data_IF_215710176311
#
_entry.id   IF_215710176311
#
_cell.length_a   1.000
_cell.length_b   1.000
_cell.length_c   1.000
_cell.angle_alpha   90.00
_cell.angle_beta   90.00
_cell.angle_gamma   90.00
#
_symmetry.space_group_name_H-M   'P 1'
#
loop_
_entity.id
_entity.type
_entity.pdbx_description
1 polymer ?
#
# COMPACT_ATOMS: atom_id res chain seq x y z
N UNK A 1 10.74 -38.96 21.09
CA UNK A 1 11.90 -38.47 20.56
C UNK A 1 11.79 -38.91 19.34
N UNK A 2 11.35 -39.67 18.18
CA UNK A 2 10.88 -40.23 16.40
C UNK A 2 9.62 -38.98 16.32
N UNK A 3 8.63 -38.67 17.02
CA UNK A 3 7.16 -38.13 16.45
C UNK A 3 7.83 -36.29 16.52
N UNK A 4 8.57 -36.26 16.97
CA UNK A 4 8.65 -34.64 17.22
C UNK A 4 9.96 -34.07 15.89
N UNK A 5 10.94 -35.60 15.43
CA UNK A 5 11.88 -34.95 14.41
C UNK A 5 11.26 -34.79 13.26
N UNK A 6 9.68 -36.00 13.52
CA UNK A 6 9.25 -36.21 11.82
C UNK A 6 8.00 -34.98 11.52
N UNK A 7 7.40 -34.23 12.52
CA UNK A 7 6.82 -33.42 12.30
C UNK A 7 7.80 -31.94 12.01
N UNK A 8 8.82 -31.91 12.36
CA UNK A 8 9.97 -30.60 12.20
C UNK A 8 10.29 -30.60 10.49
N UNK A 9 10.89 -32.41 10.32
CA UNK A 9 10.96 -32.35 8.86
C UNK A 9 10.02 -32.05 7.54
N UNK A 10 8.22 -32.59 8.62
CA UNK A 10 7.33 -32.35 7.92
C UNK A 10 7.15 -30.44 7.62
N UNK A 11 7.57 -29.80 8.62
CA UNK A 11 7.25 -28.49 8.81
C UNK A 11 8.50 -27.92 7.54
N UNK A 12 9.96 -28.20 7.53
CA UNK A 12 10.77 -27.62 6.92
C UNK A 12 10.55 -28.26 5.59
N UNK A 13 9.84 -29.34 5.34
CA UNK A 13 9.71 -29.59 3.62
C UNK A 13 8.80 -28.55 3.33
N UNK A 14 7.70 -28.47 3.92
CA UNK A 14 6.70 -27.72 3.73
C UNK A 14 7.08 -25.86 3.27
N UNK A 15 7.85 -25.51 4.31
CA UNK A 15 8.81 -24.49 4.13
C UNK A 15 9.56 -24.67 2.45
N UNK A 16 10.17 -25.16 2.26
CA UNK A 16 10.75 -25.81 1.64
C UNK A 16 10.26 -25.71 0.05
N UNK A 17 9.10 -26.43 -0.08
CA UNK A 17 7.91 -26.35 -0.73
C UNK A 17 7.47 -24.80 -0.99
N UNK A 18 7.31 -24.35 0.11
CA UNK A 18 6.93 -22.76 -0.18
C UNK A 18 8.00 -21.91 -1.01
N UNK A 19 8.64 -21.51 -0.61
CA UNK A 19 10.10 -21.64 -1.12
C UNK A 19 10.73 -21.72 -2.34
N UNK A 20 10.19 -23.00 -2.92
CA UNK A 20 10.56 -23.30 -4.35
C UNK A 20 9.28 -22.62 -5.32
N UNK A 21 7.92 -22.99 -4.73
CA UNK A 21 7.11 -22.68 -5.06
C UNK A 21 7.33 -20.75 -5.21
N UNK A 22 7.56 -20.00 -4.32
CA UNK A 22 7.33 -18.47 -4.16
C UNK A 22 9.25 -17.93 -5.51
N UNK A 23 9.88 -19.04 -5.75
CA UNK A 23 10.74 -18.88 -6.79
C UNK A 23 10.74 -19.69 -8.72
N UNK A 24 9.80 -20.46 -8.62
CA UNK A 24 9.01 -20.90 -9.33
C UNK A 24 7.88 -19.68 -10.50
N UNK A 25 7.51 -19.03 -9.79
CA UNK A 25 6.38 -18.12 -9.76
C UNK A 25 7.46 -16.45 -9.84
N UNK A 26 8.78 -16.19 -9.60
CA UNK A 26 9.35 -14.85 -9.18
C UNK A 26 9.45 -13.84 -10.25
N UNK A 27 9.13 -14.35 -11.87
CA UNK A 27 9.23 -13.41 -12.50
C UNK A 27 7.80 -12.70 -13.10
N UNK A 28 7.27 -11.74 -12.45
CA UNK A 28 6.40 -10.70 -12.90
C UNK A 28 5.73 -10.64 -14.86
N UNK A 29 5.07 -11.00 -14.61
CA UNK A 29 4.05 -11.28 -15.83
C UNK A 29 3.79 -10.15 -16.54
N UNK A 30 4.37 -9.39 -17.23
CA UNK A 30 4.24 -8.19 -17.63
C UNK A 30 2.73 -8.43 -18.71
N UNK A 31 1.66 -8.11 -17.92
CA UNK A 31 0.44 -8.38 -18.72
C UNK A 31 -0.33 -6.84 -19.21
N UNK A 32 -1.08 -6.87 -19.71
CA UNK A 32 -1.91 -5.34 -19.96
C UNK A 32 -2.20 -4.56 -18.70
N UNK A 33 -2.42 -5.08 -17.80
CA UNK A 33 -3.49 -4.80 -16.37
C UNK A 33 -2.22 -3.93 -16.02
N UNK A 34 -0.80 -4.94 -15.71
CA UNK A 34 -0.02 -4.59 -14.89
C UNK A 34 1.05 -3.91 -15.64
N UNK A 35 0.97 -3.57 -16.98
CA UNK A 35 2.00 -2.12 -17.47
C UNK A 35 0.59 -1.27 -16.93
N UNK A 36 -0.74 -0.85 -17.36
CA UNK A 36 -1.56 0.24 -17.13
C UNK A 36 -0.80 0.51 -15.32
N UNK A 37 -1.33 -0.69 -14.56
CA UNK A 37 -0.95 -0.19 -13.59
C UNK A 37 0.52 0.56 -13.25
N UNK A 38 1.33 0.09 -13.76
CA UNK A 38 2.71 0.75 -13.66
C UNK A 38 2.42 2.40 -13.86
N UNK A 39 1.95 2.33 -15.06
CA UNK A 39 2.00 3.74 -15.81
C UNK A 39 1.05 5.11 -15.09
N UNK A 40 0.10 4.12 -14.59
CA UNK A 40 -0.95 5.11 -13.43
C UNK A 40 0.15 5.56 -12.30
N UNK A 41 0.99 4.26 -11.27
CA UNK A 41 1.26 4.45 -10.36
C UNK A 41 2.70 5.53 -10.46
N UNK A 42 3.53 5.27 -11.82
CA UNK A 42 4.46 6.23 -11.79
C UNK A 42 4.05 7.70 -12.19
N UNK A 43 2.55 7.78 -13.15
CA UNK A 43 1.89 9.69 -13.14
C UNK A 43 1.96 9.65 -11.39
N UNK A 44 1.03 8.72 -10.46
CA UNK A 44 1.16 9.28 -9.22
C UNK A 44 2.04 10.12 -8.46
N UNK A 45 3.52 9.12 -8.78
CA UNK A 45 4.44 9.08 -8.20
C UNK A 45 5.31 10.29 -8.84
N UNK A 46 5.38 11.04 -10.18
CA UNK A 46 6.03 12.01 -10.45
C UNK A 46 5.32 13.26 -10.30
N UNK A 47 3.92 12.88 -10.50
CA UNK A 47 2.88 14.32 -10.60
C UNK A 47 2.83 14.77 -8.98
N UNK A 48 2.76 13.47 -8.51
CA UNK A 48 2.41 14.09 -6.66
C UNK A 48 0.69 13.78 -6.46
N UNK A 49 0.18 12.87 -7.75
CA UNK A 49 -1.49 12.70 -7.85
C UNK A 49 -1.62 11.43 -6.49
N UNK A 50 -3.06 11.63 -6.47
CA UNK A 50 -3.60 10.61 -5.93
C UNK A 50 -4.40 9.73 -7.04
N UNK A 51 -3.99 8.58 -6.64
CA UNK A 51 -4.41 7.28 -7.62
C UNK A 51 -5.14 6.48 -7.21
N UNK A 52 -6.59 5.96 -7.72
CA UNK A 52 -7.01 4.55 -7.68
C UNK A 52 -7.17 3.30 -8.17
N UNK A 53 -6.32 2.24 -7.59
CA UNK A 53 -6.35 1.05 -8.49
C UNK A 53 -7.20 0.57 -8.04
N UNK A 54 -8.30 -0.05 -8.95
CA UNK A 54 -9.47 -1.47 -7.98
C UNK A 54 -9.16 -2.37 -9.36
N UNK A 55 -10.27 -3.71 -9.02
CA UNK A 55 -10.39 -4.61 -9.36
C UNK A 55 -10.61 -5.96 -8.74
N UNK A 56 -11.07 -6.93 -8.81
CA UNK A 56 -11.61 -8.44 -7.96
C UNK A 56 -10.08 -9.14 -8.48
N UNK A 57 -10.68 -9.60 -6.79
CA UNK A 57 -9.09 -10.22 -6.16
C UNK A 57 -8.65 -11.75 -7.08
N UNK A 58 -7.35 -11.32 -7.11
CA UNK A 58 -6.71 -12.48 -8.36
C UNK A 58 -5.85 -12.00 -9.85
N UNK A 59 -6.20 -10.57 -9.52
CA UNK A 59 -5.86 -10.00 -10.97
C UNK A 59 -4.27 -9.47 -10.92
N UNK A 60 -3.63 -9.81 -10.02
CA UNK A 60 -2.05 -9.23 -10.25
C UNK A 60 -1.86 -7.64 -9.52
N UNK A 61 -3.13 -7.42 -9.30
CA UNK A 61 -2.59 -5.91 -8.35
C UNK A 61 -1.56 -6.25 -7.25
N UNK A 62 -2.02 -6.70 -6.17
CA UNK A 62 -0.55 -6.89 -4.73
C UNK A 62 0.67 -7.03 -5.62
N UNK A 63 0.62 -8.17 -7.13
CA UNK A 63 1.94 -8.16 -7.35
C UNK A 63 2.79 -7.01 -7.84
N UNK A 64 2.06 -6.36 -8.72
CA UNK A 64 2.07 -4.95 -9.49
C UNK A 64 2.53 -3.80 -8.89
N UNK A 65 1.97 -3.94 -7.40
CA UNK A 65 2.12 -2.92 -6.88
C UNK A 65 3.37 -3.22 -5.49
N UNK A 66 3.96 -4.49 -5.71
CA UNK A 66 5.03 -5.00 -4.76
C UNK A 66 6.24 -5.26 -6.15
N UNK A 67 6.06 -5.01 -7.17
CA UNK A 67 6.76 -4.89 -8.27
C UNK A 67 7.22 -4.13 -8.77
N UNK A 68 6.65 -2.86 -8.26
CA UNK A 68 6.41 -1.52 -8.68
C UNK A 68 7.29 -0.51 -7.45
N UNK A 69 6.89 -1.29 -6.55
CA UNK A 69 7.81 -0.59 -4.89
C UNK A 69 9.51 -1.37 -4.63
N UNK A 70 9.50 -2.36 -5.42
CA UNK A 70 11.01 -2.87 -5.21
C UNK A 70 11.63 -2.49 -6.25
N UNK A 71 11.47 -1.41 -7.34
CA UNK A 71 12.03 -0.76 -8.79
C UNK A 71 12.34 0.45 -8.00
N UNK A 72 11.56 0.94 -7.14
CA UNK A 72 11.37 2.56 -7.11
C UNK A 72 11.53 2.58 -5.19
N UNK A 73 12.46 3.04 -5.03
CA UNK A 73 12.74 2.73 -3.37
C UNK A 73 12.06 3.88 -2.33
N UNK A 74 11.78 5.10 -3.26
CA UNK A 74 11.43 6.09 -2.59
C UNK A 74 10.07 5.94 -2.31
N UNK A 75 9.04 4.56 -2.86
CA UNK A 75 8.13 4.55 -2.99
C UNK A 75 8.02 3.74 -1.47
N UNK A 76 6.29 3.81 -0.71
CA UNK A 76 6.29 2.90 0.89
C UNK A 76 4.87 2.26 0.55
N UNK A 77 5.11 0.97 0.43
CA UNK A 77 4.04 0.35 0.06
C UNK A 77 3.81 -0.26 1.75
N UNK A 78 2.25 0.07 1.85
CA UNK A 78 1.63 -0.53 3.01
C UNK A 78 0.19 -1.37 2.73
N UNK A 79 0.05 -2.90 2.93
CA UNK A 79 -0.63 -4.09 2.94
C UNK A 79 -1.78 -3.99 4.05
N UNK A 80 -2.41 -3.54 4.17
CA UNK A 80 -3.47 -2.94 5.47
C UNK A 80 -4.17 -4.27 5.43
N UNK A 81 -4.87 -4.52 6.85
CA UNK A 81 -5.39 -5.89 7.37
C UNK A 81 -6.73 -4.64 8.22
N UNK A 82 -8.15 -5.66 8.61
CA UNK A 82 -8.88 -5.25 9.25
C UNK A 82 -8.31 -4.80 10.95
N UNK A 83 -7.34 -4.51 11.32
CA UNK A 83 -6.81 -3.75 12.39
C UNK A 83 -6.82 -3.02 12.35
N UNK A 84 -6.39 -2.16 10.99
CA UNK A 84 -6.10 -1.00 10.64
C UNK A 84 -7.01 0.16 11.16
N UNK A 85 -7.00 0.71 12.41
CA UNK A 85 -7.30 2.13 12.73
C UNK A 85 -6.27 3.65 12.15
N UNK A 86 -7.20 4.76 12.50
CA UNK A 86 -6.10 5.81 11.93
C UNK A 86 -4.76 5.96 12.72
N UNK A 87 -4.51 4.93 14.28
CA UNK A 87 -3.35 5.29 15.24
C UNK A 87 -2.20 4.23 14.13
N UNK A 88 -2.85 2.67 13.96
CA UNK A 88 -2.35 2.19 13.29
C UNK A 88 -1.30 2.22 12.03
N UNK A 89 -2.57 2.85 11.36
CA UNK A 89 -2.16 3.09 9.72
C UNK A 89 -0.64 4.88 10.04
N UNK A 90 -1.23 5.90 10.81
CA UNK A 90 0.09 6.81 11.01
C UNK A 90 1.33 6.28 11.64
N UNK A 91 1.37 5.25 12.30
CA UNK A 91 2.08 4.37 12.82
C UNK A 91 3.19 3.69 11.79
N UNK A 92 2.23 3.36 11.23
CA UNK A 92 2.97 2.57 10.10
C UNK A 92 4.13 3.07 8.51
N UNK A 93 3.05 4.40 8.50
CA UNK A 93 3.31 5.58 7.65
C UNK A 93 4.71 6.07 7.96
N UNK A 94 4.75 6.18 9.55
CA UNK A 94 6.01 6.94 10.03
C UNK A 94 7.04 6.03 9.72
N UNK A 95 7.12 4.39 10.77
CA UNK A 95 7.84 3.35 10.38
C UNK A 95 8.50 3.31 9.06
N UNK A 96 7.18 3.70 7.97
CA UNK A 96 8.51 3.65 6.45
C UNK A 96 8.54 4.67 6.22
N UNK A 97 8.83 5.76 6.86
CA UNK A 97 9.08 6.99 6.45
C UNK A 97 10.59 7.34 7.25
N UNK A 98 10.98 6.57 8.46
CA UNK A 98 11.95 6.68 9.14
C UNK A 98 11.94 7.45 10.33
N UNK A 99 10.56 8.09 10.87
CA UNK A 99 10.09 8.86 11.48
C UNK A 99 10.08 7.86 12.93
N UNK A 100 9.87 7.96 14.00
CA UNK A 100 10.03 8.04 15.33
C UNK A 100 8.33 8.43 15.35
N UNK A 101 7.48 7.42 15.68
CA UNK A 101 5.91 7.53 16.17
C UNK A 101 6.06 7.62 17.29
N UNK A 102 5.83 8.77 18.16
CA UNK A 102 5.60 9.07 19.78
C UNK A 102 4.77 10.23 19.79
N UNK A 103 3.77 9.87 20.42
CA UNK A 103 2.67 11.16 20.86
C UNK A 103 1.14 10.37 20.65
N UNK A 104 0.47 11.54 20.25
CA UNK A 104 -0.81 11.29 19.65
C UNK A 104 -0.68 11.16 17.98
N UNK A 105 -1.97 11.03 17.51
CA UNK A 105 -2.29 10.69 15.82
C UNK A 105 -1.58 12.29 15.85
N UNK A 106 -2.18 13.83 16.03
CA UNK A 106 -1.86 14.63 15.19
C UNK A 106 -0.13 14.75 15.53
N UNK A 107 0.58 13.98 16.87
CA UNK A 107 2.17 14.46 16.78
C UNK A 107 2.74 13.66 15.57
N UNK A 108 2.33 12.60 15.93
CA UNK A 108 2.59 11.21 14.35
C UNK A 108 2.50 12.17 13.48
N UNK A 109 1.20 12.29 12.76
CA UNK A 109 1.16 13.06 11.79
C UNK A 109 1.95 14.09 11.02
N UNK A 110 2.14 15.07 11.95
CA UNK A 110 2.83 16.79 12.02
C UNK A 110 4.38 16.09 11.55
N UNK A 111 4.84 14.50 12.22
CA UNK A 111 6.74 14.59 12.41
C UNK A 111 6.41 13.55 10.75
N UNK A 112 5.47 12.65 9.99
CA UNK A 112 5.21 12.63 9.15
C UNK A 112 5.08 13.27 7.69
N UNK A 113 4.43 14.30 7.77
CA UNK A 113 4.41 15.81 7.19
C UNK A 113 5.40 16.50 6.92
N UNK A 114 6.49 16.52 7.83
CA UNK A 114 7.55 17.35 7.70
C UNK A 114 8.59 16.16 7.08
N UNK A 115 8.40 15.05 7.30
CA UNK A 115 9.80 14.01 6.35
C UNK A 115 9.09 13.83 5.25
N UNK A 116 7.96 14.16 5.05
CA UNK A 116 7.59 13.60 3.38
C UNK A 116 7.34 15.17 2.78
N UNK A 117 7.47 16.31 3.45
CA UNK A 117 7.33 17.62 2.24
C UNK A 117 8.82 17.74 1.71
N UNK A 118 8.11 17.89 -0.06
CA UNK A 118 9.17 18.04 -0.84
C UNK A 118 10.18 16.93 -1.22
N UNK A 119 9.25 15.51 -0.69
CA UNK A 119 9.99 14.64 -0.74
C UNK A 119 9.75 13.71 -2.20
N UNK A 120 9.38 13.96 -2.86
CA UNK A 120 8.88 13.56 -3.87
C UNK A 120 8.51 12.24 -4.00
N UNK A 121 8.21 11.29 -3.17
CA UNK A 121 7.88 10.00 -2.73
C UNK A 121 6.28 9.53 -2.93
N UNK A 122 6.01 8.14 -3.10
CA UNK A 122 5.04 7.44 -3.18
C UNK A 122 4.31 6.86 -2.25
N UNK A 123 3.35 7.44 -1.74
CA UNK A 123 2.55 6.25 -0.55
C UNK A 123 2.00 5.20 -1.40
N UNK A 124 1.95 3.92 -1.42
CA UNK A 124 1.30 2.69 -1.85
C UNK A 124 0.38 2.23 -0.67
N UNK A 125 -1.01 2.17 -0.86
CA UNK A 125 -1.99 1.34 -0.30
C UNK A 125 -2.79 0.34 -0.56
N UNK A 126 -2.27 -0.95 -0.56
CA UNK A 126 -2.99 -2.05 -0.65
C UNK A 126 -4.31 -2.50 0.18
N UNK A 127 -4.88 -3.24 -0.52
CA UNK A 127 -6.54 -3.51 0.48
C UNK A 127 -6.73 -2.64 0.95
N UNK A 128 -6.83 -0.86 0.40
CA UNK A 128 -7.73 0.20 1.03
C UNK A 128 -8.66 0.27 1.70
N UNK A 129 -9.64 -0.96 0.30
CA UNK A 129 -11.21 -1.21 1.29
C UNK A 129 -11.12 -1.59 2.71
N UNK A 130 -10.55 -1.95 3.42
CA UNK A 130 -10.32 -2.31 4.69
C UNK A 130 -9.79 -0.95 5.31
N UNK A 131 -9.71 0.38 5.02
CA UNK A 131 -9.28 1.60 5.65
C UNK A 131 -10.68 2.45 5.97
N UNK A 132 -10.68 2.34 7.37
CA UNK A 132 -12.07 3.33 7.63
C UNK A 132 -11.96 4.69 6.95
N UNK A 133 -13.20 5.52 6.73
CA UNK A 133 -13.08 6.80 6.05
C UNK A 133 -12.47 7.72 6.74
N UNK A 134 -12.49 8.05 8.63
CA UNK A 134 -11.06 8.36 9.18
C UNK A 134 -9.79 8.34 8.88
N UNK A 135 -9.22 7.30 8.74
CA UNK A 135 -8.09 6.75 7.70
C UNK A 135 -7.79 7.48 6.68
N UNK A 136 -8.81 7.22 5.46
CA UNK A 136 -8.86 7.78 4.41
C UNK A 136 -8.49 9.29 4.21
N UNK A 137 -9.35 10.19 5.41
CA UNK A 137 -9.00 11.38 5.47
C UNK A 137 -7.66 11.49 5.87
N UNK A 138 -6.87 10.86 6.31
CA UNK A 138 -5.70 11.41 7.26
C UNK A 138 -4.32 10.69 5.96
N UNK A 139 -4.74 9.91 4.59
CA UNK A 139 -4.36 10.16 3.57
C UNK A 139 -4.13 11.12 2.78
N UNK A 140 -5.65 11.41 2.73
CA UNK A 140 -5.87 13.02 2.00
C UNK A 140 -5.01 13.94 2.69
N UNK A 141 -4.92 14.61 3.80
CA UNK A 141 -4.48 15.32 4.29
C UNK A 141 -3.13 15.49 4.15
N UNK A 142 -2.33 13.90 4.17
CA UNK A 142 -0.69 14.08 3.70
C UNK A 142 -0.30 14.42 2.70
N UNK A 143 -1.76 13.82 1.61
CA UNK A 143 -1.24 14.51 0.17
C UNK A 143 -0.93 15.65 0.37
N UNK A 144 -1.84 16.39 0.95
CA UNK A 144 -2.95 17.88 0.28
C UNK A 144 -1.67 18.59 1.13
N UNK A 145 -1.17 18.37 2.21
CA UNK A 145 0.16 19.22 2.99
C UNK A 145 1.56 18.66 2.50
N UNK A 146 1.88 17.67 2.24
CA UNK A 146 3.11 17.58 1.13
C UNK A 146 3.55 16.98 0.01
N UNK A 147 2.33 17.04 -0.97
CA UNK A 147 2.10 16.57 -2.33
C UNK A 147 2.82 15.33 -2.55
N UNK A 148 2.92 14.65 -1.95
CA UNK A 148 3.12 12.99 -2.40
C UNK A 148 2.35 12.45 -3.30
N UNK A 149 2.77 11.47 -3.96
CA UNK A 149 2.21 10.55 -4.64
C UNK A 149 1.16 9.53 -4.05
N UNK A 150 0.21 9.64 -3.92
CA UNK A 150 -0.66 8.35 -3.04
C UNK A 150 -1.37 7.52 -4.43
N UNK A 151 -0.92 6.11 -4.05
CA UNK A 151 -1.87 5.21 -4.91
C UNK A 151 -2.77 4.09 -4.12
N UNK A 152 -3.98 4.49 -4.51
CA UNK A 152 -4.76 3.47 -3.17
C UNK A 152 -5.21 2.19 -4.20
N UNK A 153 -4.98 0.83 -3.40
CA UNK A 153 -5.20 0.11 -4.29
C UNK A 153 -6.55 -0.97 -3.88
N UNK A 154 -6.82 -1.55 -4.28
CA UNK A 154 -8.26 -2.09 -3.79
C UNK A 154 -9.42 -3.31 -4.38
N UNK A 155 -11.05 -3.69 -3.87
CA UNK A 155 -11.52 -4.20 -4.53
C UNK A 155 -12.31 -2.86 -4.90
N UNK A 156 -13.72 -3.12 -5.60
CA UNK A 156 -14.50 -2.29 -6.17
C UNK A 156 -15.11 -1.23 -5.06
N UNK A 157 -15.24 -1.65 -4.12
CA UNK A 157 -15.78 -1.22 -2.77
C UNK A 157 -14.96 -0.14 -2.20
N UNK A 158 -13.95 0.01 -2.42
CA UNK A 158 -12.93 0.80 -2.54
C UNK A 158 -13.46 2.78 -3.18
N UNK A 159 -13.96 2.31 -3.78
CA UNK A 159 -15.00 3.36 -4.69
C UNK A 159 -15.99 4.11 -3.96
N UNK A 160 -17.15 3.24 -2.72
CA UNK A 160 -17.85 3.78 -2.42
C UNK A 160 -17.76 4.33 -0.97
N UNK A 161 -16.33 3.08 -0.49
CA UNK A 161 -15.61 4.14 0.67
C UNK A 161 -14.93 5.54 0.43
N UNK A 162 -14.79 5.67 -0.54
CA UNK A 162 -14.47 7.36 -1.14
C UNK A 162 -15.41 8.27 -1.43
N UNK A 163 -16.79 7.54 -2.07
CA UNK A 163 -17.76 8.56 -2.07
C UNK A 163 -18.40 8.67 -0.68
N UNK A 164 -18.25 8.60 0.05
CA UNK A 164 -19.11 8.74 1.30
C UNK A 164 -18.65 10.61 1.75
N UNK A 165 -20.21 10.94 2.57
CA UNK A 165 -20.70 12.19 2.88
C UNK A 165 -20.14 13.28 2.16
N UNK A 166 -19.52 13.74 1.63
CA UNK A 166 -18.93 15.08 1.29
C UNK A 166 -19.04 15.08 -0.85
N UNK A 167 -19.78 13.91 -1.18
CA UNK A 167 -19.67 14.36 -2.27
C UNK A 167 -18.90 14.56 -3.44
N UNK A 168 -17.96 14.65 -3.30
CA UNK A 168 -17.04 14.91 -4.09
C UNK A 168 -16.39 13.52 -4.70
N UNK A 169 -16.21 13.12 -5.90
CA UNK A 169 -15.16 12.58 -6.46
C UNK A 169 -14.53 13.51 -6.51
N UNK A 170 -13.07 12.75 -6.47
CA UNK A 170 -11.72 13.05 -7.14
C UNK A 170 -12.25 13.87 -7.84
N UNK A 171 -11.80 15.05 -7.47
CA UNK A 171 -12.09 15.79 -8.84
C UNK A 171 -10.63 16.12 -9.44
N UNK A 172 -10.97 15.25 -11.03
CA UNK A 172 -10.29 15.59 -12.45
C UNK A 172 -9.05 14.51 -11.90
N UNK A 173 -8.71 13.38 -13.29
CA UNK A 173 -8.81 13.80 -14.61
C UNK A 173 -8.67 12.62 -15.80
N UNK A 174 -9.61 12.78 -16.54
CA UNK A 174 -10.38 11.08 -17.67
C UNK A 174 -8.46 10.82 -17.78
#
# INVERSE_FOLDING_TARGET
MQRLDDKVAEYLARQDQKILKAHYNSQFVSTLAARKTMDVMQYAHTEGKIVVVYGAAGLGKTATLKEYAARYPSSMLIETDPGYNPRVLLHKIAENCGVVAQGGNHDVFEKIVEKLDGSERLLIIDEAELLSTRSLEFVRRLHDKTQIGVVLAGMPRLLVNLRGKSGELFSSIW
#
